data_IF_255009925349
#
_entry.id   IF_255009925349
#
_cell.length_a   1.000
_cell.length_b   1.000
_cell.length_c   1.000
_cell.angle_alpha   90.00
_cell.angle_beta   90.00
_cell.angle_gamma   90.00
#
_symmetry.space_group_name_H-M   'P 1'
#
loop_
_entity.id
_entity.type
_entity.pdbx_description
1 polymer ?
#
# COMPACT_ATOMS: atom_id res chain seq x y z
N UNK A 1 4.33 14.76 -31.75
CA UNK A 1 4.69 14.36 -30.52
C UNK A 1 4.80 12.48 -30.60
N UNK A 2 6.22 12.41 -30.79
CA UNK A 2 6.16 10.56 -31.04
C UNK A 2 6.29 9.98 -29.36
N UNK A 3 5.46 9.40 -29.14
CA UNK A 3 6.03 8.32 -27.55
C UNK A 3 7.11 7.82 -27.60
N UNK A 4 8.14 7.95 -26.22
CA UNK A 4 9.32 7.39 -26.37
C UNK A 4 9.44 5.97 -25.06
N UNK A 5 9.60 5.19 -25.36
CA UNK A 5 9.78 4.32 -24.32
C UNK A 5 11.27 4.19 -23.59
N UNK A 6 10.44 5.05 -22.28
CA UNK A 6 11.72 5.16 -21.13
C UNK A 6 12.03 4.33 -20.14
N UNK A 7 11.13 3.03 -19.98
CA UNK A 7 11.41 1.72 -19.19
C UNK A 7 10.75 0.42 -19.77
N UNK A 8 10.98 -0.84 -19.04
CA UNK A 8 10.99 -1.80 -19.94
C UNK A 8 10.98 -3.18 -18.46
N UNK A 9 9.87 -3.96 -19.28
CA UNK A 9 9.23 -4.79 -17.38
C UNK A 9 8.54 -4.28 -16.60
N UNK A 10 7.76 -3.17 -16.29
CA UNK A 10 7.32 -2.27 -15.61
C UNK A 10 5.83 -3.14 -15.21
N UNK A 11 5.40 -3.10 -13.94
CA UNK A 11 4.31 -4.05 -13.83
C UNK A 11 3.48 -3.43 -13.15
N UNK A 12 3.86 -2.28 -12.10
CA UNK A 12 3.25 -1.72 -11.27
C UNK A 12 3.32 0.04 -11.62
N UNK A 13 2.77 0.84 -11.34
CA UNK A 13 2.86 2.21 -11.39
C UNK A 13 2.44 2.54 -10.64
N UNK A 14 2.64 4.18 -10.12
CA UNK A 14 1.65 4.98 -9.04
C UNK A 14 2.46 6.45 -9.39
N UNK A 15 0.94 7.46 -9.50
CA UNK A 15 1.58 8.79 -8.81
C UNK A 15 1.35 9.08 -7.38
N UNK A 16 2.21 10.48 -7.16
CA UNK A 16 2.81 11.18 -5.88
C UNK A 16 2.60 12.33 -6.34
N UNK A 17 1.85 13.29 -5.67
CA UNK A 17 1.66 14.51 -5.97
C UNK A 17 2.55 15.27 -7.43
N UNK A 18 3.65 15.75 -7.28
CA UNK A 18 4.14 16.00 -8.86
C UNK A 18 5.34 14.70 -9.34
N UNK A 19 5.14 13.24 -8.77
CA UNK A 19 6.18 12.19 -8.89
C UNK A 19 5.14 11.30 -9.08
N UNK A 20 6.07 10.23 -10.22
CA UNK A 20 5.73 9.20 -10.73
C UNK A 20 6.87 7.72 -10.16
N UNK A 21 6.09 6.95 -10.00
CA UNK A 21 6.92 5.66 -9.56
C UNK A 21 6.27 4.56 -10.60
N UNK A 22 7.53 3.94 -10.75
CA UNK A 22 7.66 2.26 -11.50
C UNK A 22 7.78 1.42 -11.17
N UNK A 23 7.31 0.35 -11.04
CA UNK A 23 8.26 -0.89 -10.14
C UNK A 23 8.50 -2.09 -11.31
N UNK A 24 9.24 -2.61 -11.45
CA UNK A 24 9.58 -3.63 -12.77
C UNK A 24 9.73 -5.29 -12.05
N UNK A 25 9.67 -5.97 -12.74
CA UNK A 25 9.23 -7.25 -12.13
C UNK A 25 10.55 -7.56 -11.62
N UNK A 26 11.80 -7.08 -11.51
CA UNK A 26 12.54 -7.60 -11.15
C UNK A 26 12.86 -7.05 -9.55
N UNK A 27 11.93 -6.57 -8.98
CA UNK A 27 11.46 -5.72 -7.83
C UNK A 27 12.08 -4.34 -7.61
N UNK A 28 12.81 -3.78 -8.78
CA UNK A 28 13.20 -2.52 -8.46
C UNK A 28 12.54 -0.99 -9.03
N UNK A 29 12.23 -0.34 -8.01
CA UNK A 29 11.45 1.03 -8.17
C UNK A 29 12.15 1.87 -8.36
N UNK A 30 11.80 2.78 -9.56
CA UNK A 30 11.84 4.02 -10.05
C UNK A 30 11.56 5.16 -9.63
N UNK A 31 11.79 6.20 -9.93
CA UNK A 31 10.85 7.48 -9.11
C UNK A 31 11.13 8.39 -10.46
N UNK A 32 10.14 8.98 -11.08
CA UNK A 32 10.26 10.05 -12.21
C UNK A 32 9.69 11.19 -11.51
N UNK A 33 10.58 12.47 -11.90
CA UNK A 33 9.61 13.76 -11.75
C UNK A 33 10.21 14.58 -10.57
N UNK A 34 9.64 15.32 -10.10
CA UNK A 34 10.46 16.75 -9.21
C UNK A 34 10.46 16.22 -7.20
N UNK A 35 10.02 15.04 -7.31
CA UNK A 35 10.39 14.61 -5.92
C UNK A 35 11.05 13.28 -5.80
N UNK A 36 12.18 13.75 -5.39
CA UNK A 36 13.27 12.73 -5.50
C UNK A 36 12.88 12.82 -3.69
N UNK A 37 13.56 11.96 -3.13
CA UNK A 37 14.03 11.89 -1.62
C UNK A 37 15.70 12.36 -1.46
N UNK A 38 16.32 12.25 -2.09
CA UNK A 38 17.62 12.31 -2.54
C UNK A 38 18.66 13.33 -3.24
N UNK A 39 19.89 12.85 -2.92
CA UNK A 39 20.53 14.15 -3.31
C UNK A 39 21.01 14.28 -5.05
N UNK A 40 19.94 13.44 -5.80
CA UNK A 40 19.81 13.39 -7.28
C UNK A 40 19.36 15.12 -7.64
N UNK A 41 20.32 15.48 -8.71
CA UNK A 41 20.17 16.40 -9.61
C UNK A 41 18.80 16.75 -9.75
N UNK A 42 17.81 17.46 -9.28
CA UNK A 42 16.75 17.90 -9.93
C UNK A 42 16.16 18.13 -11.66
N UNK A 43 17.38 18.29 -11.89
CA UNK A 43 17.54 18.74 -13.43
C UNK A 43 17.11 17.21 -14.36
N UNK A 44 17.76 16.67 -13.74
CA UNK A 44 17.85 15.09 -14.72
C UNK A 44 16.47 14.41 -14.47
N UNK A 45 16.31 14.23 -13.31
CA UNK A 45 14.93 13.47 -13.03
C UNK A 45 14.16 13.79 -13.82
N UNK A 46 13.29 15.05 -14.16
CA UNK A 46 12.03 15.15 -14.85
C UNK A 46 11.73 13.93 -16.07
N UNK A 47 13.15 13.70 -16.66
CA UNK A 47 12.76 13.07 -18.46
C UNK A 47 13.33 11.53 -17.73
N UNK A 48 14.09 11.53 -16.81
CA UNK A 48 15.26 10.19 -16.93
C UNK A 48 14.74 9.36 -15.60
N UNK A 49 13.94 7.80 -15.28
CA UNK A 49 14.01 7.37 -13.93
C UNK A 49 15.11 6.93 -13.57
N UNK A 50 14.77 7.08 -12.67
CA UNK A 50 15.99 7.14 -11.47
C UNK A 50 15.33 5.71 -10.73
N UNK A 51 16.41 4.59 -10.50
CA UNK A 51 16.13 3.99 -9.42
C UNK A 51 16.45 4.22 -7.78
N UNK A 52 15.68 3.63 -7.34
CA UNK A 52 15.62 3.88 -5.61
C UNK A 52 15.47 3.22 -4.62
N UNK A 53 15.07 1.92 -5.02
CA UNK A 53 15.32 0.66 -3.92
C UNK A 53 15.06 -0.25 -5.17
N UNK A 54 15.55 -1.53 -4.85
CA UNK A 54 15.26 -3.04 -4.47
C UNK A 54 14.59 -3.79 -4.07
N UNK A 55 14.55 -4.83 -4.39
CA UNK A 55 13.92 -5.98 -3.38
C UNK A 55 12.31 -5.36 -2.76
N UNK A 56 11.85 -4.88 -3.82
CA UNK A 56 10.10 -4.56 -4.10
C UNK A 56 9.21 -5.39 -4.75
N UNK A 57 8.39 -6.08 -3.65
CA UNK A 57 7.44 -6.46 -4.38
C UNK A 57 5.97 -6.09 -4.61
N UNK A 58 5.48 -4.68 -4.05
CA UNK A 58 4.21 -4.31 -4.38
C UNK A 58 4.64 -2.94 -4.08
N UNK A 59 3.79 -1.97 -4.34
CA UNK A 59 3.47 -0.40 -4.15
C UNK A 59 2.04 0.15 -4.10
N UNK A 60 1.80 0.81 -3.30
CA UNK A 60 0.62 2.30 -3.07
C UNK A 60 1.05 2.99 -2.91
N UNK A 61 0.17 4.14 -3.30
CA UNK A 61 0.23 5.48 -3.28
C UNK A 61 -0.76 5.86 -3.01
N UNK A 62 -0.97 7.05 -1.67
CA UNK A 62 -1.64 8.04 -1.71
C UNK A 62 -1.12 9.47 -2.05
N UNK A 63 -1.91 10.71 -2.40
CA UNK A 63 -1.20 11.95 -2.70
C UNK A 63 -0.59 12.48 -1.55
N UNK A 64 -0.46 11.91 -0.48
CA UNK A 64 1.06 12.14 0.79
C UNK A 64 2.03 11.51 0.90
N UNK A 65 2.05 9.67 0.50
CA UNK A 65 2.92 8.83 0.73
C UNK A 65 3.17 7.73 -0.28
N UNK A 66 4.20 6.89 0.06
CA UNK A 66 3.93 5.70 -0.87
C UNK A 66 4.33 5.22 -0.05
N UNK A 67 3.69 3.70 0.09
CA UNK A 67 4.17 2.59 0.90
C UNK A 67 4.83 1.45 -0.21
N UNK A 68 5.58 0.98 -0.05
CA UNK A 68 6.50 -0.44 -0.80
C UNK A 68 6.38 -1.28 0.20
N UNK A 69 6.41 -2.85 -0.14
CA UNK A 69 6.41 -3.97 0.60
C UNK A 69 7.48 -4.55 0.00
N UNK A 70 8.09 -5.12 0.76
CA UNK A 70 9.49 -6.10 0.48
C UNK A 70 9.33 -7.89 0.74
N UNK A 71 10.37 -8.12 -0.02
CA UNK A 71 10.11 -9.81 0.12
C UNK A 71 9.97 -10.62 1.37
N UNK A 72 10.39 -9.75 2.54
CA UNK A 72 9.67 -10.25 3.99
C UNK A 72 8.83 -10.29 4.55
N UNK A 73 7.27 -9.69 3.76
CA UNK A 73 6.24 -8.76 3.85
C UNK A 73 6.58 -7.88 4.60
N UNK A 74 7.34 -7.24 4.74
CA UNK A 74 7.30 -5.67 5.54
C UNK A 74 6.74 -4.69 4.88
N UNK A 75 6.07 -3.67 5.53
CA UNK A 75 5.55 -2.78 4.55
C UNK A 75 6.65 -1.37 4.97
N UNK A 76 7.21 -0.61 4.26
CA UNK A 76 7.66 0.69 4.54
C UNK A 76 7.14 1.85 4.18
N UNK A 77 7.11 3.23 4.07
CA UNK A 77 6.49 4.23 3.93
C UNK A 77 7.66 5.22 3.89
N UNK A 78 7.44 5.67 2.51
CA UNK A 78 8.32 6.69 2.05
C UNK A 78 7.75 8.22 1.92
N UNK A 79 8.36 9.64 1.66
CA UNK A 79 8.17 10.26 0.92
C UNK A 79 6.73 11.11 1.38
N UNK A 80 6.28 10.80 3.17
CA UNK A 80 5.73 11.75 3.53
C UNK A 80 6.35 12.94 4.31
N UNK A 81 5.42 14.43 4.12
CA UNK A 81 6.60 15.42 4.58
C UNK A 81 5.32 15.79 5.90
N UNK A 82 6.52 15.86 7.05
CA UNK A 82 6.33 16.54 8.25
C UNK A 82 6.75 17.72 8.64
N UNK A 83 6.12 18.84 8.47
CA UNK A 83 6.97 20.22 8.65
C UNK A 83 7.80 20.77 7.57
N UNK A 84 7.18 20.15 6.33
CA UNK A 84 7.84 20.31 5.16
C UNK A 84 9.17 20.16 4.66
N UNK A 85 10.02 19.00 5.60
CA UNK A 85 10.82 18.10 5.48
C UNK A 85 10.11 16.77 4.82
N UNK A 86 10.98 15.73 3.82
CA UNK A 86 10.88 14.86 3.44
C UNK A 86 11.65 13.43 4.61
N UNK A 87 10.62 12.99 4.61
CA UNK A 87 11.07 11.40 5.23
C UNK A 87 11.32 10.45 4.51
N UNK A 88 12.53 10.08 4.95
CA UNK A 88 13.31 8.83 4.09
C UNK A 88 12.69 7.38 4.56
N UNK A 89 12.78 6.50 3.88
CA UNK A 89 12.02 5.17 3.73
C UNK A 89 12.64 4.27 5.25
N UNK A 90 11.22 4.52 5.95
CA UNK A 90 10.87 3.53 7.28
C UNK A 90 10.26 2.71 7.14
N UNK A 91 11.03 1.88 7.96
CA UNK A 91 9.54 0.25 8.18
C UNK A 91 8.95 0.78 9.33
N UNK A 92 7.71 0.08 8.55
CA UNK A 92 6.21 0.76 9.21
C UNK A 92 5.57 -0.45 9.60
N UNK A 93 5.37 -1.57 9.50
CA UNK A 93 5.03 -3.05 9.50
C UNK A 93 5.75 -4.32 8.89
N UNK A 94 5.14 -5.36 9.88
CA UNK A 94 6.03 -6.27 9.82
C UNK A 94 4.37 -7.59 9.49
N UNK A 95 4.79 -8.63 8.70
CA UNK A 95 4.03 -9.67 8.04
C UNK A 95 2.64 -9.18 7.60
N UNK A 96 2.68 -8.15 6.38
CA UNK A 96 1.63 -7.98 5.70
C UNK A 96 1.60 -8.45 4.84
N UNK A 97 0.48 -9.45 4.37
CA UNK A 97 0.22 -10.23 3.45
C UNK A 97 -0.26 -9.23 2.04
N UNK A 98 -1.36 -7.94 2.42
CA UNK A 98 -1.90 -7.15 1.65
C UNK A 98 -2.39 -6.20 1.95
N UNK A 99 -2.08 -4.75 1.30
CA UNK A 99 -1.99 -3.79 2.07
C UNK A 99 -3.01 -2.97 0.22
N UNK A 100 -3.44 -1.72 0.88
CA UNK A 100 -3.39 -0.36 -0.10
C UNK A 100 -2.85 0.60 0.14
N UNK A 101 -3.07 2.22 -0.25
CA UNK A 101 -3.01 3.00 0.23
C UNK A 101 -2.89 3.23 1.44
N UNK A 102 -4.40 3.04 2.48
CA UNK A 102 -4.67 3.12 3.53
C UNK A 102 -4.67 2.13 4.40
N UNK A 103 -5.02 1.20 3.87
CA UNK A 103 -5.42 -0.35 4.68
C UNK A 103 -4.34 -0.87 4.69
N UNK A 104 -4.08 -2.09 5.35
CA UNK A 104 -3.37 -3.20 5.40
C UNK A 104 -4.20 -4.63 6.16
N UNK A 105 -4.09 -5.72 5.63
CA UNK A 105 -4.16 -6.63 6.55
C UNK A 105 -2.89 -7.65 6.54
N UNK A 106 -2.58 -7.99 8.05
CA UNK A 106 -1.72 -8.64 8.26
C UNK A 106 -1.60 -9.87 8.48
N UNK A 107 -0.80 -11.24 8.47
CA UNK A 107 -0.96 -13.04 8.20
C UNK A 107 -1.53 -13.06 9.08
N UNK A 108 -1.90 -12.56 10.64
CA UNK A 108 -2.90 -12.90 11.53
C UNK A 108 -4.13 -12.31 11.38
N UNK A 109 -4.43 -11.88 10.15
CA UNK A 109 -5.82 -11.85 9.73
C UNK A 109 -6.44 -10.22 10.31
N UNK A 110 -5.40 -9.27 10.59
CA UNK A 110 -5.61 -8.26 11.76
C UNK A 110 -5.82 -7.50 10.37
N UNK A 111 -6.69 -6.30 10.12
CA UNK A 111 -7.06 -4.90 9.35
C UNK A 111 -6.20 -4.12 10.21
N UNK A 112 -5.64 -2.98 9.41
CA UNK A 112 -5.07 -1.81 9.85
C UNK A 112 -5.45 -0.71 9.20
N UNK A 113 -6.01 0.23 10.31
CA UNK A 113 -6.17 1.52 9.11
C UNK A 113 -4.42 2.17 9.07
N UNK A 114 -4.27 2.96 8.02
CA UNK A 114 -2.92 3.23 7.50
C UNK A 114 -2.75 4.85 7.46
N UNK A 115 -4.24 5.40 7.41
CA UNK A 115 -4.16 6.99 7.03
C UNK A 115 -4.05 8.09 8.05
N UNK A 116 -3.23 7.48 9.21
CA UNK A 116 -2.54 8.20 10.24
C UNK A 116 -1.47 7.87 10.28
N UNK A 117 -0.51 8.90 11.36
CA UNK A 117 0.91 8.79 11.10
C UNK A 117 1.19 7.38 12.12
N UNK A 118 0.66 6.19 13.03
CA UNK A 118 0.27 5.13 13.88
C UNK A 118 -0.42 4.62 13.01
N UNK A 119 -0.27 3.29 12.45
CA UNK A 119 -1.74 2.10 12.13
C UNK A 119 -2.57 2.43 13.63
N UNK A 120 -3.91 2.01 12.99
CA UNK A 120 -4.74 1.53 14.00
C UNK A 120 -5.34 0.25 13.70
N UNK A 121 -5.37 -0.64 14.71
CA UNK A 121 -6.39 -1.46 14.32
C UNK A 121 -7.76 -0.88 14.43
N UNK A 122 -7.93 -2.04 13.56
CA UNK A 122 -10.08 -1.83 13.01
C UNK A 122 -10.70 -3.14 13.78
N UNK A 123 -10.02 -4.55 12.78
CA UNK A 123 -11.07 -5.82 13.20
C UNK A 123 -9.84 -6.49 12.74
N UNK A 124 -10.23 -8.11 13.44
CA UNK A 124 -9.76 -9.07 13.28
C UNK A 124 -10.59 -10.07 12.27
N UNK A 125 -9.93 -10.96 12.24
CA UNK A 125 -10.72 -12.58 10.84
C UNK A 125 -10.96 -12.05 9.72
N UNK A 126 -10.43 -10.94 9.36
CA UNK A 126 -10.41 -10.57 8.09
C UNK A 126 -9.96 -10.79 6.66
N UNK A 127 -10.56 -11.15 5.61
CA UNK A 127 -9.88 -12.11 4.46
C UNK A 127 -9.75 -10.41 3.35
N UNK A 128 -10.28 -9.53 3.15
CA UNK A 128 -10.45 -8.38 2.48
C UNK A 128 -10.67 -6.87 3.31
N UNK A 129 -10.31 -6.11 2.92
CA UNK A 129 -11.31 -4.92 3.18
C UNK A 129 -10.79 -3.65 1.94
N UNK A 130 -11.94 -3.05 1.50
CA UNK A 130 -11.46 -1.85 0.89
C UNK A 130 -12.17 -0.37 1.53
N UNK A 131 -11.63 0.64 1.24
CA UNK A 131 -11.57 1.94 1.83
C UNK A 131 -12.24 3.12 0.82
N UNK A 132 -14.36 3.37 1.06
CA UNK A 132 -14.56 4.05 -0.14
C UNK A 132 -15.14 5.14 0.90
N UNK A 133 -16.08 6.43 0.28
CA UNK A 133 -16.27 7.72 0.49
C UNK A 133 -17.32 7.54 1.95
N UNK A 134 -18.04 6.29 2.09
CA UNK A 134 -18.85 5.84 3.66
C UNK A 134 -17.87 5.18 4.67
N UNK A 135 -17.32 4.51 4.17
CA UNK A 135 -16.04 4.02 5.22
C UNK A 135 -15.26 3.08 4.56
N UNK A 136 -14.88 2.31 5.77
CA UNK A 136 -13.72 0.41 5.27
C UNK A 136 -15.43 -0.54 4.93
N UNK A 137 -15.53 -1.06 4.03
CA UNK A 137 -16.16 -2.29 3.75
C UNK A 137 -15.59 -3.43 4.19
N UNK A 138 -15.67 -4.58 4.58
CA UNK A 138 -14.61 -5.54 5.12
C UNK A 138 -15.34 -6.72 5.22
N UNK A 139 -14.61 -7.91 4.74
CA UNK A 139 -15.06 -9.15 4.66
C UNK A 139 -14.04 -9.93 5.68
N UNK A 140 -14.96 -10.56 6.71
CA UNK A 140 -14.41 -11.65 7.16
C UNK A 140 -14.25 -13.15 6.77
N UNK A 141 -13.54 -13.85 7.28
CA UNK A 141 -13.58 -15.09 7.02
C UNK A 141 -14.67 -16.49 7.33
N UNK A 142 -15.16 -15.93 8.02
CA UNK A 142 -16.71 -16.29 8.51
C UNK A 142 -18.05 -16.00 7.37
N UNK A 143 -17.61 -15.15 6.59
CA UNK A 143 -18.26 -14.68 5.42
C UNK A 143 -18.95 -13.53 5.97
N UNK A 144 -18.83 -13.00 7.09
CA UNK A 144 -19.75 -11.54 7.34
C UNK A 144 -19.26 -10.45 6.57
N UNK A 145 -20.28 -9.50 6.11
CA UNK A 145 -20.06 -8.48 5.37
C UNK A 145 -20.20 -7.19 6.34
N UNK A 146 -18.82 -6.32 6.85
CA UNK A 146 -19.23 -5.15 7.86
C UNK A 146 -18.72 -3.91 7.22
N UNK A 147 -19.20 -2.36 7.45
CA UNK A 147 -18.98 -1.41 7.27
C UNK A 147 -18.53 -0.74 8.34
N UNK A 148 -17.14 -0.24 8.90
CA UNK A 148 -16.76 0.86 9.78
C UNK A 148 -17.18 2.17 9.11
N UNK A 149 -18.59 2.85 9.51
CA UNK A 149 -18.10 4.20 8.99
C UNK A 149 -16.87 4.89 9.59
N UNK A 150 -16.84 5.80 8.10
CA UNK A 150 -15.83 7.07 8.33
C UNK A 150 -16.50 8.32 8.92
N UNK A 151 -16.59 8.12 10.44
CA UNK A 151 -16.82 9.15 11.38
C UNK A 151 -15.50 9.63 11.99
N UNK A 152 -15.85 11.60 12.13
CA UNK A 152 -14.39 12.36 11.97
C UNK A 152 -13.73 12.09 13.25
N UNK A 153 -14.36 10.70 14.20
CA UNK A 153 -12.85 10.29 15.25
C UNK A 153 -12.69 8.92 15.42
N UNK A 154 -13.04 8.22 14.91
CA UNK A 154 -13.24 6.68 14.90
C UNK A 154 -13.30 6.27 16.34
N UNK A 155 -14.60 6.96 16.84
CA UNK A 155 -15.91 5.93 17.36
C UNK A 155 -16.66 5.41 17.06
N UNK A 156 -17.38 5.10 15.47
CA UNK A 156 -18.40 4.68 15.13
C UNK A 156 -18.19 3.09 15.30
N UNK A 157 -19.36 2.62 15.66
CA UNK A 157 -19.08 0.84 16.06
C UNK A 157 -19.42 0.20 14.55
N UNK A 158 -18.15 -0.74 14.26
CA UNK A 158 -19.04 -1.24 13.05
C UNK A 158 -20.21 -1.95 12.59
N UNK A 159 -20.10 -1.85 11.69
CA UNK A 159 -21.88 -2.48 11.35
C UNK A 159 -21.74 -3.45 10.90
N UNK A 160 -22.60 -4.80 10.94
CA UNK A 160 -22.96 -6.16 10.62
C UNK A 160 -23.91 -5.53 9.50
N UNK A 161 -23.42 -5.77 8.43
CA UNK A 161 -24.45 -5.83 7.00
C UNK A 161 -25.07 -7.07 6.08
N UNK A 162 -24.42 -8.24 6.12
CA UNK A 162 -24.91 -9.40 6.07
C UNK A 162 -23.67 -10.92 6.15
N UNK A 163 -24.03 -11.85 6.09
CA UNK A 163 -23.54 -12.77 6.75
C UNK A 163 -23.76 -14.29 5.53
N UNK A 164 -22.89 -14.79 5.14
CA UNK A 164 -22.84 -16.21 4.28
C UNK A 164 -22.21 -15.79 2.84
N UNK A 165 -21.71 -14.64 2.90
CA UNK A 165 -20.63 -14.03 1.71
C UNK A 165 -19.66 -15.24 1.89
N UNK A 166 -19.69 -15.76 0.42
CA UNK A 166 -18.38 -16.76 0.08
C UNK A 166 -17.05 -16.48 -0.29
N UNK A 167 -15.80 -16.58 0.35
CA UNK A 167 -14.42 -16.38 0.26
C UNK A 167 -14.04 -17.46 -0.43
N UNK A 168 -13.58 -17.32 -1.18
CA UNK A 168 -12.80 -18.23 -2.53
C UNK A 168 -11.43 -18.71 -1.66
N UNK A 169 -11.51 -20.47 -2.01
CA UNK A 169 -10.48 -21.36 -1.48
C UNK A 169 -8.88 -20.99 -1.59
N UNK A 170 -9.28 -20.19 -3.43
CA UNK A 170 -7.63 -19.26 -3.62
C UNK A 170 -7.46 -18.86 -2.85
N UNK A 171 -8.11 -17.63 -2.25
CA UNK A 171 -7.18 -17.07 -0.95
C UNK A 171 -6.19 -17.12 -0.02
N UNK A 172 -7.61 -18.61 0.40
CA UNK A 172 -6.21 -19.54 1.29
C UNK A 172 -4.98 -20.00 0.72
N UNK A 173 -5.01 -20.26 0.00
CA UNK A 173 -3.80 -21.05 -0.58
C UNK A 173 -2.77 -20.09 -1.21
N UNK A 174 -3.00 -19.04 -1.22
CA UNK A 174 -2.22 -17.23 -2.05
C UNK A 174 -1.50 -16.94 -0.66
N UNK A 175 -2.40 -17.38 1.06
CA UNK A 175 -1.47 -16.51 1.85
C UNK A 175 -0.61 -17.43 2.33
N UNK A 176 -0.80 -19.10 2.11
CA UNK A 176 -0.02 -20.05 2.77
C UNK A 176 1.49 -20.36 1.88
N UNK A 177 1.06 -19.63 0.51
CA UNK A 177 2.58 -19.81 -0.32
C UNK A 177 3.90 -18.81 -0.26
N UNK A 178 3.16 -17.22 0.37
CA UNK A 178 4.03 -16.30 0.68
C UNK A 178 4.51 -16.57 1.97
N UNK A 179 4.38 -17.34 2.72
CA UNK A 179 4.97 -17.91 4.34
C UNK A 179 5.68 -18.89 4.53
N UNK A 180 5.85 -19.38 3.20
CA UNK A 180 6.39 -20.67 3.09
C UNK A 180 8.23 -20.65 2.26
N UNK A 181 8.25 -19.24 1.65
CA UNK A 181 9.32 -18.84 1.24
C UNK A 181 10.22 -17.71 1.81
#
# INVERSE_FOLDING_TARGET
>A
FQPEQILKGIVKIAAYSSGHYALDIDGTLYVLGSLLPLEVDRNECWLTPQPILEGVTDMASTGRRLLVQKGDSSLWRMGWWEGYQYQPLEKWMDNVVYFTADLAVTGDHTLWYLASDTPSMIMNNVACAVNGEQGILALDWDGGLWLHPQEGDGSADAVHLCDDIWVPESWYSQQQSRNTD
#
